data_IF_685895336740
#
_entry.id   IF_685895336740
#
_cell.length_a   1.000
_cell.length_b   1.000
_cell.length_c   1.000
_cell.angle_alpha   90.00
_cell.angle_beta   90.00
_cell.angle_gamma   90.00
#
_symmetry.space_group_name_H-M   'P 1'
#
loop_
_entity.id
_entity.type
_entity.pdbx_description
1 polymer ?
#
# COMPACT_ATOMS: atom_id res chain seq x y z
N UNK A 1 -12.72 2.17 -31.10
CA UNK A 1 -12.68 0.22 -31.39
C UNK A 1 -11.54 0.09 -30.46
N UNK A 2 -12.08 -0.83 -29.61
CA UNK A 2 -11.03 -1.51 -28.61
C UNK A 2 -10.63 -2.72 -29.23
N UNK A 3 -9.39 -3.20 -29.50
CA UNK A 3 -9.21 -4.30 -29.72
C UNK A 3 -8.86 -5.18 -28.54
N UNK A 4 -9.41 -6.19 -27.49
CA UNK A 4 -9.43 -7.57 -26.84
C UNK A 4 -8.59 -7.82 -27.75
N UNK A 5 -7.42 -8.36 -27.21
CA UNK A 5 -6.09 -8.78 -27.32
C UNK A 5 -5.96 -10.29 -26.67
N UNK A 6 -7.09 -10.46 -25.55
CA UNK A 6 -6.58 -11.54 -24.63
C UNK A 6 -6.91 -12.96 -25.41
N UNK A 7 -7.68 -13.11 -26.37
CA UNK A 7 -8.29 -14.15 -26.78
C UNK A 7 -8.41 -14.58 -28.43
N UNK A 8 -7.38 -14.59 -28.88
CA UNK A 8 -6.71 -14.76 -30.62
C UNK A 8 -5.76 -15.94 -30.93
N UNK A 9 -6.07 -17.25 -30.29
CA UNK A 9 -5.41 -18.04 -30.49
C UNK A 9 -5.48 -18.70 -32.33
N UNK A 10 -4.08 -18.39 -32.42
CA UNK A 10 -3.90 -18.24 -34.35
C UNK A 10 -3.16 -19.50 -34.04
N UNK A 11 -3.62 -20.92 -34.06
CA UNK A 11 -2.93 -21.95 -34.33
C UNK A 11 -3.07 -22.28 -35.90
N UNK A 12 -3.57 -21.24 -36.72
CA UNK A 12 -4.75 -21.65 -38.02
C UNK A 12 -4.00 -21.22 -39.17
N UNK A 13 -2.48 -19.72 -38.94
CA UNK A 13 -2.28 -19.15 -39.98
C UNK A 13 -1.54 -20.18 -40.77
N UNK A 14 -0.42 -20.88 -40.31
CA UNK A 14 0.69 -22.13 -40.88
C UNK A 14 -0.16 -23.14 -41.70
N UNK A 15 -1.58 -23.66 -41.48
CA UNK A 15 -2.14 -24.70 -42.14
C UNK A 15 -2.80 -24.29 -43.61
N UNK A 16 -3.38 -22.94 -43.48
CA UNK A 16 -4.24 -22.83 -44.96
C UNK A 16 -3.36 -21.73 -45.63
N UNK A 17 -2.14 -21.34 -45.36
CA UNK A 17 -1.68 -20.81 -46.78
C UNK A 17 -1.20 -22.00 -47.95
N UNK A 18 -1.11 -23.25 -47.75
CA UNK A 18 -1.40 -24.27 -49.22
C UNK A 18 -2.70 -24.10 -49.67
N UNK A 19 -3.58 -23.60 -49.41
CA UNK A 19 -5.00 -23.99 -49.92
C UNK A 19 -5.82 -22.41 -49.58
N UNK A 20 -5.38 -21.17 -50.69
CA UNK A 20 -6.31 -20.68 -51.68
C UNK A 20 -5.71 -19.74 -52.45
N UNK A 21 -6.06 -19.68 -53.72
CA UNK A 21 -5.84 -18.46 -54.67
C UNK A 21 -5.82 -17.25 -53.87
N UNK A 22 -5.24 -15.97 -54.15
CA UNK A 22 -6.28 -14.93 -53.95
C UNK A 22 -6.78 -14.57 -52.29
N UNK A 23 -6.10 -13.77 -51.51
CA UNK A 23 -6.41 -13.21 -50.32
C UNK A 23 -7.30 -11.69 -50.42
N UNK A 24 -8.38 -11.15 -50.33
CA UNK A 24 -8.64 -10.20 -50.28
C UNK A 24 -7.68 -8.92 -49.86
N UNK A 25 -8.15 -7.98 -50.33
CA UNK A 25 -6.99 -6.19 -50.22
C UNK A 25 -7.29 -6.08 -49.16
N UNK A 26 -8.66 -6.10 -48.62
CA UNK A 26 -8.98 -5.65 -46.58
C UNK A 26 -7.89 -6.94 -46.09
N UNK A 27 -8.04 -7.41 -46.70
CA UNK A 27 -7.59 -8.84 -45.62
C UNK A 27 -5.83 -8.53 -45.61
N UNK A 28 -5.42 -8.15 -46.75
CA UNK A 28 -3.96 -7.94 -46.86
C UNK A 28 -3.64 -6.71 -46.18
N UNK A 29 -4.82 -5.80 -45.91
CA UNK A 29 -4.08 -4.35 -45.43
C UNK A 29 -4.12 -4.77 -44.36
N UNK A 30 -4.88 -5.33 -43.33
CA UNK A 30 -4.80 -5.78 -41.76
C UNK A 30 -3.58 -6.63 -41.68
N UNK A 31 -3.27 -7.64 -41.98
CA UNK A 31 -2.07 -8.39 -42.07
C UNK A 31 -1.20 -7.42 -42.25
N UNK A 32 -0.74 -6.30 -43.06
CA UNK A 32 0.42 -5.54 -43.45
C UNK A 32 0.46 -4.72 -41.81
N UNK A 33 -0.44 -4.01 -41.46
CA UNK A 33 -0.54 -3.19 -40.66
C UNK A 33 -0.13 -3.72 -39.17
N UNK A 34 -0.75 -5.34 -38.94
CA UNK A 34 -0.72 -5.58 -37.81
C UNK A 34 0.90 -6.35 -37.71
N UNK A 35 1.58 -6.70 -38.91
CA UNK A 35 2.81 -7.12 -39.09
C UNK A 35 4.37 -6.17 -38.54
N UNK A 36 3.72 -4.82 -39.30
CA UNK A 36 4.45 -3.67 -38.90
C UNK A 36 4.27 -2.99 -37.42
N UNK A 37 3.11 -3.07 -37.21
CA UNK A 37 3.02 -2.52 -35.49
C UNK A 37 4.06 -3.83 -34.68
N UNK A 38 3.76 -5.12 -34.39
CA UNK A 38 4.66 -6.33 -34.27
C UNK A 38 5.95 -6.14 -34.29
N UNK A 39 6.46 -5.60 -35.58
CA UNK A 39 8.06 -5.53 -35.80
C UNK A 39 8.71 -4.08 -34.64
N UNK A 40 7.26 -2.92 -34.86
CA UNK A 40 8.07 -1.75 -34.29
C UNK A 40 8.14 -2.25 -32.99
N UNK A 41 7.01 -3.00 -32.31
CA UNK A 41 7.26 -3.09 -30.91
C UNK A 41 8.03 -4.08 -30.45
N UNK A 42 8.74 -5.26 -31.17
CA UNK A 42 10.08 -6.39 -31.01
C UNK A 42 10.79 -5.17 -30.77
N UNK A 43 10.87 -4.04 -32.00
CA UNK A 43 12.19 -3.24 -31.87
C UNK A 43 12.13 -2.29 -30.31
N UNK A 44 11.47 -1.84 -30.07
CA UNK A 44 11.33 -0.74 -29.49
C UNK A 44 11.49 -1.76 -27.77
N UNK A 45 10.80 -3.12 -27.81
CA UNK A 45 11.05 -4.02 -26.19
C UNK A 45 13.15 -4.36 -26.25
N UNK A 46 13.38 -4.21 -27.56
CA UNK A 46 14.98 -5.04 -27.35
C UNK A 46 15.61 -3.52 -26.51
N UNK A 47 14.86 -1.94 -27.49
CA UNK A 47 16.02 -0.88 -26.96
C UNK A 47 15.44 -0.96 -25.13
N UNK A 48 14.72 -1.23 -24.90
CA UNK A 48 14.00 -0.86 -23.50
C UNK A 48 14.85 -2.08 -22.58
N UNK A 49 14.24 -3.32 -22.90
CA UNK A 49 15.20 -4.47 -22.32
C UNK A 49 16.86 -4.02 -22.60
N UNK A 50 17.16 -3.86 -23.14
CA UNK A 50 18.77 -3.52 -23.18
C UNK A 50 19.35 -2.15 -22.43
N UNK A 51 18.26 -1.20 -22.37
CA UNK A 51 18.53 -0.06 -21.71
C UNK A 51 18.49 -0.55 -19.71
N UNK A 52 18.35 -1.25 -19.62
CA UNK A 52 18.11 -2.41 -17.92
C UNK A 52 19.33 -2.70 -18.06
N UNK A 53 19.51 -3.03 -16.48
CA UNK A 53 20.91 -4.28 -15.84
C UNK A 53 20.42 -5.53 -16.38
N UNK A 54 21.10 -6.35 -16.41
CA UNK A 54 20.83 -7.64 -16.55
C UNK A 54 20.28 -8.30 -15.82
N UNK A 55 19.85 -8.41 -14.66
CA UNK A 55 18.79 -8.69 -13.29
C UNK A 55 17.44 -8.40 -13.68
N UNK A 56 17.14 -7.29 -13.73
CA UNK A 56 15.69 -6.57 -14.38
C UNK A 56 15.64 -6.99 -15.97
N UNK A 57 16.36 -7.16 -16.97
CA UNK A 57 15.91 -7.30 -17.98
C UNK A 57 15.54 -9.03 -18.29
N UNK A 58 16.18 -9.81 -17.47
CA UNK A 58 15.63 -11.22 -17.37
C UNK A 58 14.19 -11.22 -16.69
N UNK A 59 13.98 -10.23 -15.78
CA UNK A 59 12.73 -10.40 -15.20
C UNK A 59 11.64 -10.11 -16.01
N UNK A 60 11.65 -9.09 -17.23
CA UNK A 60 10.85 -8.63 -17.84
C UNK A 60 11.44 -9.43 -19.49
N UNK A 61 11.95 -10.20 -19.71
CA UNK A 61 12.02 -10.84 -21.17
C UNK A 61 11.28 -11.85 -21.24
N UNK A 62 10.34 -12.19 -20.33
CA UNK A 62 8.77 -12.99 -20.35
C UNK A 62 7.61 -12.29 -21.23
N UNK A 63 7.63 -10.96 -21.32
CA UNK A 63 7.09 -10.09 -21.84
C UNK A 63 6.90 -9.95 -23.17
N UNK A 64 6.01 -10.40 -24.00
CA UNK A 64 5.77 -9.85 -25.76
C UNK A 64 5.53 -8.57 -25.68
N UNK A 65 5.09 -7.62 -25.09
CA UNK A 65 4.45 -6.32 -25.63
C UNK A 65 5.14 -5.30 -24.75
N UNK A 66 5.84 -4.06 -25.54
CA UNK A 66 6.31 -3.11 -24.46
C UNK A 66 5.61 -2.41 -23.68
N UNK A 67 4.08 -2.76 -23.75
CA UNK A 67 2.88 -1.91 -23.15
C UNK A 67 2.67 -2.73 -22.04
N UNK A 68 3.06 -4.01 -21.52
CA UNK A 68 3.16 -4.67 -20.32
C UNK A 68 4.33 -4.78 -19.88
N UNK A 69 5.52 -4.50 -20.11
CA UNK A 69 6.51 -3.86 -19.71
C UNK A 69 6.37 -2.36 -18.78
N UNK A 70 6.21 -1.38 -19.79
CA UNK A 70 5.97 0.03 -19.23
C UNK A 70 5.11 -0.13 -18.15
N UNK A 71 4.02 -1.04 -18.16
CA UNK A 71 2.72 -0.75 -17.05
C UNK A 71 3.32 -1.73 -16.13
N UNK A 72 3.72 -2.64 -16.14
CA UNK A 72 4.76 -3.00 -14.71
C UNK A 72 6.08 -2.15 -14.16
N UNK A 73 6.40 -1.54 -15.33
CA UNK A 73 7.51 -0.32 -14.64
C UNK A 73 7.03 1.01 -13.67
N UNK A 74 5.92 1.14 -14.21
CA UNK A 74 4.59 2.06 -13.51
C UNK A 74 4.56 1.85 -12.57
N UNK A 75 3.92 0.28 -12.37
CA UNK A 75 3.33 0.12 -11.20
C UNK A 75 4.05 0.53 -10.02
N UNK A 76 5.73 -0.65 -10.62
CA UNK A 76 6.63 -0.69 -9.57
C UNK A 76 6.90 0.86 -8.86
N UNK A 77 6.93 1.61 -10.00
CA UNK A 77 7.99 3.40 -9.68
C UNK A 77 6.49 4.23 -9.76
N UNK A 78 5.32 3.91 -9.42
CA UNK A 78 4.38 4.84 -9.71
C UNK A 78 3.38 5.00 -8.09
N UNK A 79 3.57 3.49 -6.93
CA UNK A 79 3.57 3.95 -5.61
C UNK A 79 4.71 4.09 -5.14
N UNK A 80 5.21 5.23 -3.98
CA UNK A 80 5.82 5.96 -3.31
C UNK A 80 7.00 4.25 -3.17
N UNK A 81 8.26 4.86 -2.82
CA UNK A 81 8.98 3.22 -2.77
C UNK A 81 8.54 2.56 -2.07
N UNK A 82 8.21 1.52 -2.90
CA UNK A 82 7.31 0.60 -1.91
C UNK A 82 7.67 0.02 -0.81
N UNK A 83 9.10 0.22 -0.92
CA UNK A 83 9.85 0.04 0.71
C UNK A 83 9.82 0.95 1.57
N UNK A 84 9.81 2.14 1.10
CA UNK A 84 9.43 3.48 2.39
C UNK A 84 8.14 2.89 2.54
N UNK A 85 6.93 2.82 2.16
CA UNK A 85 5.66 2.80 2.30
C UNK A 85 5.42 1.22 3.15
N UNK A 86 6.04 0.25 3.09
CA UNK A 86 6.27 -1.39 3.70
C UNK A 86 7.03 -0.56 5.05
N UNK A 87 7.95 0.36 5.27
CA UNK A 87 8.87 0.76 6.40
C UNK A 87 7.74 1.18 7.18
N UNK A 88 7.10 2.35 6.91
CA UNK A 88 6.18 3.14 7.64
C UNK A 88 5.17 2.66 7.89
N UNK A 89 4.11 1.85 7.27
CA UNK A 89 3.24 0.48 7.49
C UNK A 89 3.35 -0.80 8.61
N UNK A 90 5.01 -0.88 8.35
CA UNK A 90 6.00 -1.59 9.51
C UNK A 90 5.78 -1.08 10.68
N UNK A 91 6.30 0.36 10.66
CA UNK A 91 6.47 0.75 12.10
C UNK A 91 5.32 1.52 12.63
N UNK A 92 4.30 1.54 11.84
CA UNK A 92 2.83 1.86 12.59
C UNK A 92 2.32 0.93 13.50
N UNK A 93 2.26 -0.70 12.75
CA UNK A 93 1.89 -1.60 13.40
C UNK A 93 3.01 -2.04 14.27
N UNK A 94 4.05 -1.54 14.28
CA UNK A 94 5.02 -2.23 15.13
C UNK A 94 5.31 -1.41 16.38
N UNK A 95 4.74 0.13 16.34
CA UNK A 95 4.90 0.83 17.47
C UNK A 95 4.17 0.51 18.67
N UNK A 96 4.86 0.59 19.72
CA UNK A 96 4.11 0.04 21.05
C UNK A 96 4.28 1.50 21.86
N UNK A 97 3.79 1.89 22.93
CA UNK A 97 3.87 2.69 23.81
C UNK A 97 4.75 1.88 24.78
N UNK A 98 5.78 2.79 25.39
CA UNK A 98 6.63 2.09 26.42
C UNK A 98 6.04 2.64 27.91
N UNK A 99 5.82 1.30 28.42
CA UNK A 99 6.10 1.18 30.04
C UNK A 99 6.32 2.42 30.71
N UNK A 100 5.29 3.33 31.52
CA UNK A 100 5.93 4.07 32.23
C UNK A 100 6.03 5.91 31.56
N UNK A 101 5.66 5.31 30.12
CA UNK A 101 6.42 6.87 29.36
C UNK A 101 4.53 7.34 29.39
N UNK A 102 4.84 8.77 28.97
CA UNK A 102 3.25 9.40 28.31
C UNK A 102 2.21 9.28 27.22
N UNK A 103 1.05 8.64 27.63
CA UNK A 103 0.44 8.23 26.49
C UNK A 103 -0.04 9.88 25.38
N UNK A 104 0.66 10.89 25.79
CA UNK A 104 0.18 12.49 25.35
C UNK A 104 1.19 11.87 23.72
N UNK A 105 2.69 11.52 24.87
CA UNK A 105 3.96 11.96 23.18
C UNK A 105 3.65 10.48 22.28
N UNK A 106 3.37 9.25 22.95
CA UNK A 106 3.05 8.05 22.20
C UNK A 106 2.11 8.55 21.14
N UNK A 107 0.79 8.91 21.34
CA UNK A 107 -0.44 9.69 20.71
C UNK A 107 -0.10 10.80 19.57
N UNK A 108 1.19 11.58 19.99
CA UNK A 108 1.64 12.69 19.12
C UNK A 108 2.60 11.74 17.86
N UNK A 109 3.26 10.71 18.33
CA UNK A 109 4.29 9.80 17.75
C UNK A 109 3.51 9.04 16.60
N UNK A 110 2.52 8.16 16.97
CA UNK A 110 1.19 7.70 16.11
C UNK A 110 0.92 8.61 15.28
N UNK A 111 0.25 9.70 15.63
CA UNK A 111 -0.25 11.01 14.59
C UNK A 111 0.67 11.26 13.26
N UNK A 112 1.53 11.45 13.83
CA UNK A 112 2.78 11.64 13.13
C UNK A 112 3.32 10.44 11.89
N UNK A 113 3.02 9.57 12.01
CA UNK A 113 3.49 7.95 11.35
C UNK A 113 1.93 8.13 10.29
N UNK A 114 0.50 8.64 11.05
CA UNK A 114 -0.59 8.62 9.94
C UNK A 114 -0.28 9.83 8.69
N UNK A 115 0.04 10.74 9.26
CA UNK A 115 0.15 12.00 8.63
C UNK A 115 1.93 11.47 7.82
N UNK A 116 2.17 10.93 7.65
CA UNK A 116 3.79 10.39 7.11
C UNK A 116 3.01 9.07 5.61
N UNK A 117 2.16 8.38 6.48
CA UNK A 117 1.14 7.40 5.39
C UNK A 117 0.21 7.97 4.42
N UNK A 118 -0.65 9.09 5.12
CA UNK A 118 -1.19 10.07 3.80
C UNK A 118 -0.25 10.81 3.06
N UNK A 119 0.91 11.43 2.96
CA UNK A 119 1.39 11.91 2.35
C UNK A 119 2.03 10.94 1.39
N UNK A 120 2.74 9.79 1.61
CA UNK A 120 2.58 8.33 0.82
C UNK A 120 1.57 8.14 0.05
N UNK A 121 0.18 8.36 -0.22
CA UNK A 121 -0.77 7.80 -0.39
C UNK A 121 -0.97 6.38 -0.02
N UNK A 122 -0.69 5.62 0.92
CA UNK A 122 -0.74 4.17 1.29
C UNK A 122 -1.02 4.13 2.94
N UNK A 123 -2.49 5.21 3.29
CA UNK A 123 -3.03 5.27 4.24
C UNK A 123 -4.41 4.37 4.22
N UNK A 124 -5.29 4.21 5.12
CA UNK A 124 -6.39 3.46 5.29
C UNK A 124 -7.39 4.65 4.73
N UNK A 125 -8.30 3.62 3.89
CA UNK A 125 -9.70 4.50 3.07
C UNK A 125 -10.30 5.37 4.32
N UNK A 126 -10.52 4.39 5.00
CA UNK A 126 -11.61 5.14 6.49
C UNK A 126 -10.90 5.27 7.24
N UNK A 127 -10.52 6.99 7.52
CA UNK A 127 -9.61 6.85 8.81
C UNK A 127 -10.31 7.09 9.99
N UNK A 128 -11.65 6.52 10.02
CA UNK A 128 -12.22 5.85 11.41
C UNK A 128 -11.32 4.34 11.57
N UNK A 129 -10.81 4.28 10.82
CA UNK A 129 -9.57 2.89 10.63
C UNK A 129 -8.51 3.29 12.18
N UNK A 130 -7.95 4.53 11.71
CA UNK A 130 -6.83 4.45 13.25
C UNK A 130 -7.12 5.25 14.48
N UNK A 131 -8.59 5.12 14.57
CA UNK A 131 -9.32 5.11 16.13
C UNK A 131 -9.23 4.19 16.60
N UNK A 132 -9.32 3.19 16.05
CA UNK A 132 -9.48 1.59 16.27
C UNK A 132 -8.36 0.87 16.51
N UNK A 133 -7.14 0.82 15.58
CA UNK A 133 -6.21 0.70 16.15
C UNK A 133 -4.80 1.24 16.82
N UNK A 134 -5.06 2.18 16.75
CA UNK A 134 -4.03 3.50 17.82
C UNK A 134 -4.06 2.65 19.91
N UNK A 135 -5.33 2.20 19.84
CA UNK A 135 -5.37 1.81 21.44
C UNK A 135 -5.24 0.46 21.26
N UNK A 136 -5.05 -0.33 20.24
CA UNK A 136 -3.97 -1.52 20.36
C UNK A 136 -2.91 -1.30 20.76
N UNK A 137 -1.77 -0.57 20.77
CA UNK A 137 -0.87 0.04 20.27
C UNK A 137 -0.16 0.68 22.23
N UNK A 138 -1.27 1.04 22.91
CA UNK A 138 -1.00 1.77 24.59
C UNK A 138 -1.19 0.55 25.02
N UNK A 139 -0.59 0.67 26.44
CA UNK A 139 -0.28 0.10 27.69
C UNK A 139 -1.52 -0.62 28.29
N UNK A 140 -1.63 -1.95 28.77
CA UNK A 140 -3.21 -2.75 29.22
C UNK A 140 -3.50 -1.93 30.53
N UNK A 141 -3.03 -0.98 31.02
CA UNK A 141 -3.21 0.46 32.16
C UNK A 141 -4.64 0.62 31.64
N UNK A 142 -4.61 0.94 30.15
CA UNK A 142 -5.93 1.24 29.29
C UNK A 142 -7.18 0.78 29.15
N UNK A 143 -7.09 -0.89 29.29
CA UNK A 143 -7.90 -2.02 28.48
C UNK A 143 -9.11 -1.47 29.42
N UNK A 144 -8.93 -0.94 30.48
CA UNK A 144 -10.09 -0.45 30.73
C UNK A 144 -10.76 0.68 30.25
N UNK A 145 -10.12 1.55 29.71
CA UNK A 145 -10.87 2.80 28.95
C UNK A 145 -11.03 2.38 27.41
N UNK A 146 -10.69 1.15 26.64
CA UNK A 146 -10.71 1.20 25.77
C UNK A 146 -12.37 0.28 25.46
N UNK A 147 -11.79 -0.59 26.31
CA UNK A 147 -13.51 -1.93 26.93
C UNK A 147 -14.51 -0.35 27.73
N UNK A 148 -14.75 0.26 28.16
CA UNK A 148 -15.81 1.74 28.39
C UNK A 148 -16.07 2.03 27.17
N UNK A 149 -14.91 2.69 26.29
CA UNK A 149 -14.39 3.66 25.13
C UNK A 149 -16.13 3.10 24.22
N UNK A 150 -16.10 1.56 24.27
CA UNK A 150 -17.48 1.07 22.84
C UNK A 150 -18.64 1.75 23.31
N UNK A 151 -19.06 2.41 22.18
CA UNK A 151 -20.36 2.65 21.84
C UNK A 151 -20.92 3.70 22.13
N UNK A 152 -20.59 5.28 22.30
CA UNK A 152 -21.61 6.26 22.52
C UNK A 152 -21.18 6.99 21.31
N UNK A 153 -21.57 6.92 19.89
CA UNK A 153 -21.98 7.85 18.74
C UNK A 153 -21.07 8.77 18.04
N UNK A 154 -19.67 9.06 19.23
CA UNK A 154 -18.96 10.10 18.63
C UNK A 154 -17.91 9.49 17.23
N UNK A 155 -18.14 10.14 16.60
CA UNK A 155 -17.27 9.98 15.33
C UNK A 155 -16.23 10.80 15.47
N UNK A 156 -15.47 9.99 16.53
CA UNK A 156 -13.61 10.65 17.15
C UNK A 156 -13.03 10.94 16.47
N UNK A 157 -12.25 12.05 15.99
CA UNK A 157 -11.07 11.97 15.09
C UNK A 157 -10.05 12.00 16.21
N UNK A 158 -8.80 11.78 15.41
CA UNK A 158 -7.66 10.95 16.24
C UNK A 158 -7.34 12.13 17.18
N UNK A 159 -7.25 12.78 17.01
CA UNK A 159 -7.00 14.04 17.95
C UNK A 159 -7.73 13.91 19.30
N UNK A 160 -9.20 13.53 19.34
CA UNK A 160 -10.11 13.46 20.30
C UNK A 160 -9.56 12.55 20.82
N UNK A 161 -9.18 11.37 20.39
CA UNK A 161 -8.92 10.18 21.02
C UNK A 161 -7.54 10.42 21.65
N UNK A 162 -6.85 10.51 21.62
CA UNK A 162 -5.52 11.15 22.04
C UNK A 162 -6.00 12.10 23.41
N UNK A 163 -6.83 13.16 23.23
CA UNK A 163 -7.06 14.12 24.09
C UNK A 163 -7.87 13.02 25.15
N UNK A 164 -8.84 12.06 25.00
CA UNK A 164 -9.34 11.38 25.99
C UNK A 164 -8.32 10.30 26.45
N UNK A 165 -7.51 9.79 25.52
CA UNK A 165 -6.26 8.68 26.50
C UNK A 165 -5.48 9.94 27.56
N UNK A 166 -5.15 11.01 27.23
CA UNK A 166 -4.43 12.00 28.30
C UNK A 166 -5.81 12.51 29.73
N UNK A 167 -6.13 12.65 29.61
CA UNK A 167 -7.71 12.68 30.05
C UNK A 167 -7.68 11.35 31.72
N UNK A 168 -7.64 10.24 30.71
CA UNK A 168 -7.84 9.01 31.21
C UNK A 168 -6.78 8.57 32.29
N UNK A 169 -5.12 9.16 31.45
CA UNK A 169 -4.10 9.01 32.42
C UNK A 169 -4.18 9.53 33.74
N UNK A 170 -4.40 10.67 33.61
CA UNK A 170 -4.56 12.11 34.85
C UNK A 170 -5.55 11.61 35.51
N UNK A 171 -6.43 10.93 35.32
CA UNK A 171 -7.66 10.27 36.17
C UNK A 171 -6.84 8.54 37.37
N UNK A 172 -6.42 7.89 36.16
CA UNK A 172 -5.30 6.78 36.75
C UNK A 172 -4.35 7.89 37.92
N UNK A 173 -3.73 8.48 37.63
CA UNK A 173 -2.84 8.83 38.78
C UNK A 173 -3.38 9.62 40.04
N UNK A 174 -4.19 10.65 39.26
CA UNK A 174 -4.79 11.00 40.88
C UNK A 174 -5.76 10.23 41.83
N UNK A 175 -5.85 8.77 41.36
CA UNK A 175 -6.65 7.64 42.16
C UNK A 175 -5.77 6.78 42.92
N UNK A 176 -3.86 6.93 42.40
CA UNK A 176 -3.15 5.90 43.02
C UNK A 176 -3.33 6.41 44.39
N UNK A 177 -3.40 5.36 45.19
CA UNK A 177 -3.52 5.61 46.84
C UNK A 177 -1.82 6.01 47.02
N UNK A 178 -1.31 7.38 47.55
CA UNK A 178 -0.38 8.18 48.49
C UNK A 178 0.07 6.92 49.50
N UNK A 179 0.74 6.07 49.24
CA UNK A 179 1.43 4.98 50.09
C UNK A 179 2.36 5.09 50.35
N UNK A 180 3.07 5.75 51.50
CA UNK A 180 4.14 5.55 52.40
C UNK A 180 5.10 7.10 53.19
N UNK A 181 4.69 8.07 53.80
CA UNK A 181 5.51 8.47 54.55
C UNK A 181 4.59 8.01 56.01
N UNK A 182 5.29 6.93 56.59
CA UNK A 182 4.74 6.76 57.93
C UNK A 182 6.27 5.77 58.45
N UNK A 183 7.04 6.58 58.84
CA UNK A 183 8.34 5.64 59.64
C UNK A 183 8.35 6.65 61.02
N UNK A 184 8.14 6.01 62.52
CA UNK A 184 7.65 6.48 63.57
C UNK A 184 9.31 7.73 63.99
N UNK A 185 8.82 8.66 64.58
CA UNK A 185 9.72 8.73 65.87
C UNK A 185 8.79 9.04 67.50
N UNK A 186 9.15 7.90 68.78
CA UNK A 186 9.44 7.85 69.98
C UNK A 186 8.58 8.94 70.89
#
# INVERSE_FOLDING_TARGET
>A
MVLDFKNQTYLWISLYSDFAGRVPAWRTFDVRKFTQWHENNQKVRSIVLGSMSNEIEKQYERYEDVWSIMHLMKGFHAAPDWHIGYAMMKAFFGMRMIEGSSVRDHGVMMLSLVEKLKDLQVDFEEEETYVDLIPQSISPIFDRFIISSDMNGLKKNLHELINMLVQYEAMIEKSAPSVLMGEAST
#
